data_IF_433626537018
#
_entry.id   IF_433626537018
#
_cell.length_a   1.000
_cell.length_b   1.000
_cell.length_c   1.000
_cell.angle_alpha   90.00
_cell.angle_beta   90.00
_cell.angle_gamma   90.00
#
_symmetry.space_group_name_H-M   'P 1'
#
loop_
_entity.id
_entity.type
_entity.pdbx_description
1 polymer ?
#
# COMPACT_ATOMS: atom_id res chain seq x y z
N UNK A 1 -14.97 2.40 9.28
CA UNK A 1 -14.19 2.29 8.10
C UNK A 1 -14.47 1.64 7.49
N UNK A 2 -14.64 1.81 5.59
CA UNK A 2 -14.64 1.15 4.77
C UNK A 2 -13.27 -0.02 4.60
N UNK A 3 -13.85 -1.06 3.87
CA UNK A 3 -12.96 -2.31 4.30
C UNK A 3 -11.83 -2.09 3.35
N UNK A 4 -11.83 -1.74 2.00
CA UNK A 4 -10.61 -0.92 1.20
C UNK A 4 -9.32 -0.14 1.99
N UNK A 5 -9.98 0.75 2.39
CA UNK A 5 -9.51 1.96 3.54
C UNK A 5 -8.67 1.55 4.61
N UNK A 6 -9.41 0.30 5.37
CA UNK A 6 -8.83 -0.57 5.98
C UNK A 6 -7.56 -2.06 6.14
N UNK A 7 -7.87 -2.32 4.57
CA UNK A 7 -7.18 -3.06 4.14
C UNK A 7 -5.72 -2.42 3.63
N UNK A 8 -6.04 -0.95 3.24
CA UNK A 8 -4.15 -0.78 2.75
C UNK A 8 -3.84 0.02 3.91
N UNK A 9 -4.65 0.94 4.76
CA UNK A 9 -4.15 1.21 6.08
C UNK A 9 -3.47 0.06 7.01
N UNK A 10 -3.66 -1.06 6.92
CA UNK A 10 -3.61 -2.37 7.21
C UNK A 10 -2.43 -2.47 7.13
N UNK A 11 -2.05 -2.53 5.62
CA UNK A 11 -0.66 -3.14 4.82
C UNK A 11 0.34 -2.20 5.33
N UNK A 12 -0.13 -0.73 5.06
CA UNK A 12 1.37 0.15 5.37
C UNK A 12 1.81 0.02 6.68
N UNK A 13 0.76 0.04 8.19
CA UNK A 13 1.10 -0.49 9.53
C UNK A 13 1.62 -1.58 9.76
N UNK A 14 1.17 -3.05 9.16
CA UNK A 14 1.90 -3.93 9.20
C UNK A 14 3.12 -3.47 8.41
N UNK A 15 3.64 -2.58 7.79
CA UNK A 15 5.00 -3.01 6.90
C UNK A 15 5.50 -1.75 7.85
N UNK A 16 5.46 -0.78 8.85
CA UNK A 16 5.91 -0.15 9.75
C UNK A 16 6.26 -0.89 10.80
N UNK A 17 5.01 -1.71 11.32
CA UNK A 17 5.59 -2.60 12.66
C UNK A 17 6.56 -3.85 12.39
N UNK A 18 6.72 -4.34 11.30
CA UNK A 18 7.61 -5.25 10.37
C UNK A 18 8.89 -4.58 10.64
N UNK A 19 9.06 -3.10 10.18
CA UNK A 19 10.41 -2.43 9.64
C UNK A 19 11.27 -2.30 11.39
N UNK A 20 9.94 -1.85 12.42
CA UNK A 20 10.83 -2.20 13.75
C UNK A 20 10.72 -3.31 14.76
N UNK A 21 10.00 -3.73 14.48
CA UNK A 21 9.78 -5.08 15.52
C UNK A 21 10.19 -6.70 14.76
N UNK A 22 10.75 -6.49 13.50
CA UNK A 22 11.11 -7.86 12.82
C UNK A 22 12.58 -7.66 12.35
N UNK A 23 13.27 -9.22 11.85
CA UNK A 23 14.45 -9.03 11.43
C UNK A 23 14.13 -8.57 9.80
N UNK A 24 13.44 -8.15 9.16
CA UNK A 24 12.99 -7.14 8.08
C UNK A 24 13.35 -5.85 8.33
N UNK A 25 13.68 -5.20 9.65
CA UNK A 25 14.30 -4.00 9.87
C UNK A 25 15.15 -3.55 9.44
N UNK A 26 16.05 -4.87 8.81
CA UNK A 26 17.69 -4.68 8.46
C UNK A 26 17.40 -4.19 7.29
N UNK A 27 16.58 -4.91 6.59
CA UNK A 27 16.65 -4.51 5.18
C UNK A 27 15.47 -2.98 4.68
N UNK A 28 14.40 -3.33 5.62
CA UNK A 28 13.37 -1.86 5.12
C UNK A 28 13.85 -0.77 5.33
N UNK A 29 13.24 0.44 4.87
CA UNK A 29 13.43 1.58 4.87
C UNK A 29 12.11 2.26 5.01
N UNK A 30 11.87 3.47 5.65
CA UNK A 30 10.66 4.44 5.80
C UNK A 30 9.86 4.35 5.23
N UNK A 31 9.76 4.83 3.48
CA UNK A 31 9.22 4.75 2.39
C UNK A 31 8.44 3.85 2.00
N UNK A 32 7.34 3.54 1.56
CA UNK A 32 6.28 2.83 0.65
C UNK A 32 5.17 3.16 0.86
N UNK A 33 4.49 2.47 -0.02
CA UNK A 33 2.83 3.00 -0.46
C UNK A 33 2.08 1.65 -0.36
N UNK A 34 1.18 1.64 -0.02
CA UNK A 34 -0.36 0.07 -0.70
C UNK A 34 -1.06 1.15 -0.96
N UNK A 35 -1.55 0.53 -2.17
CA UNK A 35 -2.92 0.40 -2.86
C UNK A 35 -3.75 -1.34 -2.81
N UNK A 36 -5.37 -1.36 -2.22
CA UNK A 36 -6.03 -1.97 -3.03
C UNK A 36 -6.86 -2.17 -3.81
N UNK A 37 -7.49 -3.13 -4.78
CA UNK A 37 -8.83 -2.96 -5.15
C UNK A 37 -9.32 -3.98 -5.23
N UNK A 38 -10.61 -3.54 -5.01
CA UNK A 38 -12.01 -4.78 -4.42
C UNK A 38 -12.88 -4.91 -5.25
N UNK A 39 -13.61 -6.06 -5.78
CA UNK A 39 -14.38 -6.28 -6.31
C UNK A 39 -15.80 -6.13 -5.26
N UNK A 40 -16.38 -5.32 -5.89
CA UNK A 40 -18.31 -5.80 -4.99
C UNK A 40 -19.20 -6.33 -5.93
N UNK A 41 -20.22 -7.15 -5.33
CA UNK A 41 -21.07 -7.84 -6.16
C UNK A 41 -22.81 -6.59 -6.17
N UNK A 42 -23.20 -6.79 -6.96
CA UNK A 42 -23.87 -6.28 -7.56
C UNK A 42 -25.72 -5.56 -6.27
N UNK A 43 -24.79 -6.31 -5.10
CA UNK A 43 -25.92 -5.53 -4.13
C UNK A 43 -24.62 -4.68 -3.03
N UNK A 44 -23.34 -4.38 -3.65
CA UNK A 44 -22.55 -3.09 -2.77
C UNK A 44 -21.60 -4.15 -1.82
N UNK A 45 -21.71 -5.73 -1.98
CA UNK A 45 -21.01 -6.55 -0.75
C UNK A 45 -19.39 -6.63 -1.37
N UNK A 46 -18.52 -6.39 -0.72
CA UNK A 46 -17.28 -7.48 -0.75
C UNK A 46 -17.39 -8.48 -1.32
N UNK A 47 -17.21 -8.49 -2.54
CA UNK A 47 -16.85 -10.25 -3.26
C UNK A 47 -15.44 -10.93 -3.07
N UNK A 48 -14.78 -9.68 -3.05
CA UNK A 48 -13.11 -10.38 -2.64
C UNK A 48 -11.97 -9.12 -3.79
N UNK A 49 -10.57 -9.35 -3.62
CA UNK A 49 -9.49 -8.46 -4.25
C UNK A 49 -9.36 -9.03 -5.76
N UNK A 50 -9.58 -7.87 -6.04
CA UNK A 50 -9.11 -7.81 -7.68
C UNK A 50 -7.07 -8.07 -7.66
N UNK A 51 -6.71 -6.75 -6.87
CA UNK A 51 -5.29 -6.48 -6.85
C UNK A 51 -4.89 -5.81 -5.46
N UNK A 52 -3.96 -5.90 -5.41
CA UNK A 52 -3.24 -5.70 -4.13
C UNK A 52 -1.32 -5.25 -4.52
N UNK A 53 -1.18 -4.13 -4.17
CA UNK A 53 0.10 -3.63 -4.77
C UNK A 53 0.46 -2.99 -3.31
N UNK A 54 2.12 -3.39 -3.37
CA UNK A 54 2.71 -2.83 -2.01
C UNK A 54 4.29 -2.12 -2.84
N UNK A 55 4.47 -1.00 -1.93
CA UNK A 55 6.02 -0.66 -2.66
C UNK A 55 6.47 -0.35 -0.99
N UNK A 56 8.02 -1.07 -1.13
CA UNK A 56 8.73 -0.88 0.28
C UNK A 56 9.80 -0.37 0.10
N UNK A 57 10.49 0.23 0.52
CA UNK A 57 11.96 0.51 0.11
C UNK A 57 12.71 -0.42 1.18
N UNK A 58 13.98 -0.32 0.45
CA UNK A 58 14.53 -1.15 0.83
C UNK A 58 16.11 -0.86 0.76
N UNK A 59 17.24 -1.18 1.39
CA UNK A 59 18.64 -1.29 1.10
C UNK A 59 19.06 -2.69 0.53
N UNK A 60 20.34 -2.10 -0.55
CA UNK A 60 20.62 -3.14 -1.22
C UNK A 60 21.25 -4.28 -1.15
N UNK A 61 21.02 -4.68 0.17
CA UNK A 61 21.77 -6.04 0.78
C UNK A 61 20.61 -6.96 0.18
N UNK A 62 19.48 -7.24 -0.18
CA UNK A 62 18.54 -8.05 -0.50
C UNK A 62 18.11 -7.95 -1.66
N UNK A 63 18.00 -9.19 -1.73
CA UNK A 63 17.55 -9.56 -3.89
C UNK A 63 16.33 -9.82 -3.76
N UNK A 64 15.45 -9.10 -5.15
CA UNK A 64 14.22 -8.58 -5.03
C UNK A 64 13.56 -9.60 -5.17
N UNK A 65 14.16 -11.30 -5.54
CA UNK A 65 12.85 -12.46 -5.32
C UNK A 65 12.54 -12.42 -3.69
N UNK A 66 13.40 -12.79 -2.57
CA UNK A 66 13.83 -13.00 -1.27
C UNK A 66 12.78 -12.18 -0.81
N UNK A 67 12.72 -10.40 -1.14
CA UNK A 67 12.42 -9.48 -0.84
C UNK A 67 10.55 -9.57 -1.43
N UNK A 68 10.39 -10.19 -2.34
CA UNK A 68 8.89 -10.11 -2.83
C UNK A 68 8.18 -10.95 -1.65
N UNK A 69 9.07 -12.51 -1.82
CA UNK A 69 8.72 -13.20 -0.92
C UNK A 69 8.28 -12.96 0.80
N UNK A 70 9.55 -12.59 0.93
CA UNK A 70 9.29 -11.95 3.07
C UNK A 70 8.07 -11.13 2.66
N UNK A 71 7.87 -9.58 2.15
CA UNK A 71 6.85 -9.15 1.80
C UNK A 71 5.56 -9.62 1.85
N UNK A 72 5.38 -11.07 0.63
CA UNK A 72 3.88 -11.41 0.39
C UNK A 72 3.49 -11.95 2.34
N UNK A 73 4.88 -12.82 2.48
CA UNK A 73 4.36 -13.75 4.14
C UNK A 73 4.23 -13.66 5.13
N UNK A 74 4.99 -11.90 5.54
CA UNK A 74 4.93 -11.44 6.57
C UNK A 74 4.02 -9.88 6.59
N UNK A 75 3.19 -9.11 5.57
CA UNK A 75 2.61 -7.93 5.76
C UNK A 75 1.20 -8.35 4.69
N UNK A 76 1.55 -8.85 3.54
CA UNK A 76 0.31 -9.00 2.25
C UNK A 76 -0.96 -9.94 3.06
N UNK A 77 -0.27 -11.55 3.07
CA UNK A 77 -0.81 -12.53 3.23
C UNK A 77 -2.04 -12.43 4.59
N UNK A 78 -1.08 -11.82 5.93
CA UNK A 78 -1.75 -11.69 7.51
C UNK A 78 -2.91 -11.03 7.32
N UNK A 79 -2.97 -9.39 6.49
CA UNK A 79 -3.92 -8.38 6.37
C UNK A 79 -5.21 -8.93 4.97
N UNK A 80 -4.82 -9.80 3.52
CA UNK A 80 -5.56 -9.97 2.89
C UNK A 80 -6.13 -11.24 2.67
N UNK A 81 -5.44 -12.43 3.42
CA UNK A 81 -5.74 -13.55 3.01
C UNK A 81 -7.30 -14.09 2.91
N UNK A 82 -7.98 -13.46 3.94
CA UNK A 82 -9.11 -13.85 3.95
C UNK A 82 -10.19 -13.02 3.19
N UNK A 83 -9.79 -12.05 1.93
CA UNK A 83 -10.86 -11.04 0.82
C UNK A 83 -9.57 -11.65 -0.62
N UNK A 84 -8.65 -12.73 -0.55
CA UNK A 84 -7.98 -13.25 -1.95
C UNK A 84 -8.60 -14.28 -2.26
N UNK A 85 -8.39 -14.29 -3.87
CA UNK A 85 -9.22 -15.17 -4.53
C UNK A 85 -7.73 -15.89 -5.42
N UNK A 86 -7.64 -16.96 -6.22
CA UNK A 86 -6.99 -17.20 -6.78
C UNK A 86 -6.48 -16.69 -8.38
N UNK A 87 -7.45 -15.27 -8.71
CA UNK A 87 -7.08 -14.39 -9.61
C UNK A 87 -7.11 -12.72 -8.88
N UNK A 88 -6.60 -13.11 -7.52
CA UNK A 88 -5.82 -11.79 -7.20
C UNK A 88 -4.52 -11.75 -7.67
N UNK A 89 -3.91 -10.38 -8.64
CA UNK A 89 -2.99 -9.91 -8.61
C UNK A 89 -2.03 -9.27 -7.85
N UNK A 90 -0.81 -9.70 -6.90
CA UNK A 90 -0.30 -9.11 -6.22
C UNK A 90 1.32 -8.85 -6.61
N UNK A 91 1.71 -6.98 -6.47
CA UNK A 91 2.48 -6.35 -6.91
C UNK A 91 2.89 -6.20 -5.98
N UNK A 92 4.54 -6.68 -5.74
CA UNK A 92 5.33 -5.91 -4.52
C UNK A 92 6.43 -5.12 -5.44
N UNK A 93 6.79 -4.15 -5.36
CA UNK A 93 7.85 -3.09 -6.00
C UNK A 93 8.06 -3.54 -7.49
N UNK A 94 6.72 -3.24 -8.02
CA UNK A 94 6.75 -3.36 -9.55
C UNK A 94 7.46 -3.17 -10.59
N UNK A 95 7.88 -1.97 -10.21
CA UNK A 95 8.50 -1.14 -10.98
C UNK A 95 10.52 -1.36 -10.88
N UNK A 96 10.72 -2.42 -10.13
CA UNK A 96 11.90 -3.03 -9.58
C UNK A 96 12.29 -2.54 -8.26
N UNK A 97 13.88 -2.53 -8.32
CA UNK A 97 14.18 -1.96 -7.09
C UNK A 97 13.91 -0.68 -6.50
N UNK A 98 13.61 -0.60 -5.21
CA UNK A 98 13.07 0.73 -4.64
C UNK A 98 14.15 1.33 -3.10
N UNK A 99 15.25 1.79 -3.60
CA UNK A 99 16.17 1.70 -2.49
C UNK A 99 16.49 3.03 -2.63
N UNK A 100 16.47 4.35 -3.32
CA UNK A 100 16.29 5.67 -2.97
C UNK A 100 14.65 6.08 -2.84
N UNK A 101 14.32 6.51 -1.94
CA UNK A 101 13.18 6.56 -1.57
C UNK A 101 13.36 7.96 -0.41
N UNK A 102 11.98 8.57 0.29
CA UNK A 102 11.77 9.38 1.33
C UNK A 102 12.47 11.03 0.22
N UNK A 103 13.12 11.47 1.59
CA UNK A 103 13.26 13.31 1.25
C UNK A 103 14.08 13.27 0.37
N UNK A 104 15.19 12.05 0.20
CA UNK A 104 16.05 12.20 -0.88
C UNK A 104 15.60 11.90 -2.50
N UNK A 105 14.45 11.08 -2.63
CA UNK A 105 14.00 10.81 -3.69
C UNK A 105 12.79 11.45 -4.26
N UNK A 106 12.34 12.33 -3.33
CA UNK A 106 10.66 13.21 -3.37
C UNK A 106 10.95 13.86 -2.05
N UNK A 107 11.16 15.30 -2.07
CA UNK A 107 11.43 16.17 -0.53
C UNK A 107 9.50 15.84 -0.74
N UNK A 108 8.85 16.20 -1.52
CA UNK A 108 7.27 16.39 -1.00
C UNK A 108 6.82 17.84 -1.12
N UNK A 109 5.39 18.06 -0.88
CA UNK A 109 4.69 19.40 -0.29
C UNK A 109 3.98 19.09 0.44
N UNK A 110 3.50 19.68 0.97
CA UNK A 110 1.91 19.76 1.91
C UNK A 110 0.88 20.11 1.02
N UNK A 111 0.00 18.80 1.52
CA UNK A 111 -1.50 19.28 0.73
C UNK A 111 -1.55 18.94 -1.23
N UNK A 112 -0.24 17.99 -1.19
CA UNK A 112 -0.71 17.67 -2.63
C UNK A 112 -0.66 15.82 -2.50
N UNK A 113 -1.18 15.54 -1.57
CA UNK A 113 -1.82 14.19 -1.60
C UNK A 113 -3.50 14.06 -1.16
N UNK A 114 -4.25 15.16 -1.36
CA UNK A 114 -5.28 16.00 -1.16
C UNK A 114 -6.69 13.94 -1.18
N UNK A 115 -6.44 13.46 -1.88
CA UNK A 115 -7.56 12.15 -1.91
C UNK A 115 -6.72 11.43 -1.15
N UNK A 116 -5.11 11.17 -0.65
CA UNK A 116 -5.81 9.88 0.41
C UNK A 116 -5.50 11.02 1.74
N UNK A 117 -5.84 11.79 1.62
CA UNK A 117 -5.75 13.30 3.25
C UNK A 117 -7.35 13.02 3.52
N UNK A 118 -8.40 12.36 1.84
CA UNK A 118 -9.68 12.96 2.70
C UNK A 118 -10.33 11.71 2.57
N UNK A 119 -10.85 11.03 1.13
CA UNK A 119 -11.89 9.92 0.71
C UNK A 119 -11.01 8.74 0.22
N UNK A 120 -9.66 9.04 -0.15
CA UNK A 120 -9.17 8.39 -1.18
C UNK A 120 -10.14 8.25 -2.55
N UNK A 121 -10.05 7.23 -3.15
CA UNK A 121 -10.80 7.03 -4.45
C UNK A 121 -12.77 6.32 -4.00
N UNK A 122 -12.49 6.47 -2.69
CA UNK A 122 -14.01 5.94 -2.35
C UNK A 122 -15.34 7.28 -2.89
N UNK A 123 -14.57 8.18 -2.47
CA UNK A 123 -15.88 9.33 -3.12
C UNK A 123 -15.02 10.46 -3.62
N UNK A 124 -16.10 11.59 -4.73
CA UNK A 124 -15.70 12.38 -5.32
C UNK A 124 -15.07 13.46 -4.47
N UNK A 125 -14.00 13.50 -5.19
CA UNK A 125 -13.15 15.36 -4.40
C UNK A 125 -12.96 16.05 -5.61
N UNK A 126 -13.38 17.35 -5.47
CA UNK A 126 -13.38 18.99 -5.91
C UNK A 126 -12.11 18.94 -6.38
N UNK A 127 -11.14 18.73 -6.09
CA UNK A 127 -9.42 19.38 -6.59
C UNK A 127 -8.93 18.38 -7.86
N UNK A 128 -9.86 17.32 -8.40
CA UNK A 128 -9.41 16.38 -9.34
C UNK A 128 -10.09 15.96 -10.51
N UNK A 129 -9.76 16.30 -12.03
CA UNK A 129 -10.95 16.56 -12.69
C UNK A 129 -11.35 14.82 -12.83
N UNK A 130 -12.78 14.80 -13.06
CA UNK A 130 -13.61 13.85 -13.31
C UNK A 130 -13.21 12.56 -14.59
N UNK A 131 -12.02 11.54 -14.17
CA UNK A 131 -11.89 10.50 -14.92
C UNK A 131 -12.82 9.44 -14.36
N UNK A 132 -13.50 9.09 -15.51
CA UNK A 132 -15.12 7.78 -15.49
C UNK A 132 -14.68 6.94 -15.44
N UNK A 133 -13.57 6.22 -14.60
CA UNK A 133 -13.43 4.77 -14.24
C UNK A 133 -14.00 4.74 -12.66
N UNK A 134 -14.88 3.68 -12.52
CA UNK A 134 -14.77 3.17 -11.08
C UNK A 134 -14.26 2.21 -10.67
N UNK A 135 -12.43 2.14 -10.79
CA UNK A 135 -11.56 1.40 -10.35
C UNK A 135 -11.46 2.63 -8.72
N UNK A 136 -12.14 1.73 -7.85
CA UNK A 136 -11.87 2.30 -6.64
C UNK A 136 -10.29 1.73 -5.71
N UNK A 137 -9.28 2.70 -6.62
CA UNK A 137 -8.06 2.97 -6.00
C UNK A 137 -7.47 3.57 -4.42
N UNK A 138 -7.29 2.75 -3.34
CA UNK A 138 -7.05 3.26 -2.15
C UNK A 138 -5.19 3.72 -2.16
N UNK A 139 -4.41 4.71 -2.10
CA UNK A 139 -3.60 4.92 -1.94
C UNK A 139 -3.05 5.28 -0.62
N UNK A 140 -2.42 4.66 0.43
CA UNK A 140 -2.24 4.94 1.76
C UNK A 140 -0.81 5.02 1.81
N UNK A 141 -0.33 6.38 1.96
CA UNK A 141 0.97 6.96 2.15
C UNK A 141 1.08 6.64 3.78
N UNK A 142 2.15 6.17 4.20
CA UNK A 142 2.52 6.03 6.03
C UNK A 142 3.24 7.94 5.84
N UNK A 143 2.44 8.34 6.96
CA UNK A 143 3.04 9.43 7.75
C UNK A 143 4.27 9.11 8.72
N UNK A 144 5.11 9.35 8.32
CA UNK A 144 6.59 9.40 9.16
C UNK A 144 6.37 10.71 10.15
N UNK A 145 6.03 10.13 11.45
CA UNK A 145 6.29 10.68 12.63
C UNK A 145 7.28 10.77 12.62
N UNK A 146 8.15 11.99 13.00
CA UNK A 146 9.78 12.01 13.76
C UNK A 146 9.51 11.56 15.22
N UNK A 147 10.38 10.51 15.63
CA UNK A 147 10.14 10.25 17.09
C UNK A 147 10.44 11.68 17.68
N UNK A 148 9.81 12.10 18.27
CA UNK A 148 10.20 13.15 19.44
C UNK A 148 10.15 12.76 20.99
#
# INVERSE_FOLDING_TARGET
MPLTVNLAQGLVRKLDFARHNTSLGKYLRPDGKSQVTMRFDNQGRPAGLSSVILSAQHNEDIDEASLRQLLRQVIIDPICKLWMKDDTKIHINATGRFVIGGPIGDTGLTGRKIMVDTYGTLARHGGEPFQGRMELRLIAVPHIWPDM
#
